data_IF_856209460474
#
_entry.id   IF_856209460474
#
_cell.length_a   1.000
_cell.length_b   1.000
_cell.length_c   1.000
_cell.angle_alpha   90.00
_cell.angle_beta   90.00
_cell.angle_gamma   90.00
#
_symmetry.space_group_name_H-M   'P 1'
#
loop_
_entity.id
_entity.type
_entity.pdbx_description
1 polymer ?
#
# COMPACT_ATOMS: atom_id res chain seq x y z
N UNK A 1 7.29 10.93 31.12
CA UNK A 1 6.68 11.12 30.18
C UNK A 1 7.12 9.44 29.45
N UNK A 2 5.93 9.06 29.23
CA UNK A 2 5.63 7.58 28.42
C UNK A 2 6.12 8.17 26.95
N UNK A 3 7.54 7.73 26.51
CA UNK A 3 7.55 8.01 24.85
C UNK A 3 6.31 6.86 24.27
N UNK A 4 5.27 7.49 23.80
CA UNK A 4 4.47 6.66 22.44
C UNK A 4 6.07 5.34 21.52
N UNK A 5 5.69 4.27 21.84
CA UNK A 5 6.36 3.79 20.86
C UNK A 5 6.20 4.50 19.51
N UNK A 6 7.85 4.25 18.61
CA UNK A 6 7.46 4.73 17.24
C UNK A 6 7.00 3.83 16.62
N UNK A 7 5.84 3.73 16.21
CA UNK A 7 5.19 2.67 15.47
C UNK A 7 5.59 2.80 14.06
N UNK A 8 7.03 1.86 14.21
CA UNK A 8 7.45 1.83 12.34
C UNK A 8 6.82 1.06 11.57
N UNK A 9 5.40 1.17 11.74
CA UNK A 9 4.08 1.05 10.61
C UNK A 9 3.89 1.75 9.73
N UNK A 10 2.78 1.90 8.45
CA UNK A 10 2.47 2.81 7.67
C UNK A 10 0.98 1.35 7.38
N UNK A 11 0.10 2.37 7.65
CA UNK A 11 -1.09 2.19 6.64
C UNK A 11 -1.33 2.53 5.39
N UNK A 12 -1.03 2.20 4.17
CA UNK A 12 -1.21 2.39 2.71
C UNK A 12 -2.44 2.23 2.49
N UNK A 13 -3.48 3.00 1.90
CA UNK A 13 -4.49 2.79 1.52
C UNK A 13 -5.21 3.53 0.84
N UNK A 14 -5.99 3.02 -0.46
CA UNK A 14 -6.56 3.82 -1.50
C UNK A 14 -8.30 3.03 -1.46
N UNK A 15 -9.59 4.01 -1.70
CA UNK A 15 -10.68 3.87 -1.96
C UNK A 15 -11.26 4.80 -2.63
N UNK A 16 -12.66 4.59 -3.62
CA UNK A 16 -13.23 5.19 -3.84
C UNK A 16 -13.92 6.10 -3.43
N UNK A 17 -14.41 6.18 -1.76
CA UNK A 17 -15.03 6.76 -1.33
C UNK A 17 -13.96 7.22 0.11
N UNK A 18 -13.89 8.32 1.14
CA UNK A 18 -13.36 8.96 1.97
C UNK A 18 -13.70 8.26 2.86
N UNK A 19 -15.15 8.56 3.08
CA UNK A 19 -15.85 7.54 4.25
C UNK A 19 -16.45 6.61 4.06
N UNK A 20 -15.69 5.31 3.76
CA UNK A 20 -16.34 4.24 3.34
C UNK A 20 -15.43 3.12 3.94
N UNK A 21 -15.67 1.64 3.59
CA UNK A 21 -15.62 0.47 4.28
C UNK A 21 -13.62 0.59 4.68
N UNK A 22 -13.36 0.55 3.67
CA UNK A 22 -11.52 0.49 3.73
C UNK A 22 -11.46 1.37 4.99
N UNK A 23 -11.84 2.84 4.59
CA UNK A 23 -11.30 3.75 6.14
C UNK A 23 -11.65 3.49 7.18
N UNK A 24 -12.76 2.86 7.56
CA UNK A 24 -13.28 2.13 8.33
C UNK A 24 -12.50 1.19 9.42
N UNK A 25 -12.19 0.08 8.10
CA UNK A 25 -11.22 -0.71 8.45
C UNK A 25 -9.44 -0.79 8.84
N UNK A 26 -9.07 0.86 8.05
CA UNK A 26 -7.56 1.24 8.64
C UNK A 26 -8.01 1.89 9.73
N UNK A 27 -9.10 2.40 10.10
CA UNK A 27 -9.49 3.55 11.26
C UNK A 27 -9.18 2.15 12.68
N UNK A 28 -10.34 1.38 12.74
CA UNK A 28 -9.77 0.05 13.56
C UNK A 28 -8.70 -0.32 13.86
N UNK A 29 -7.99 -0.86 12.59
CA UNK A 29 -6.93 -1.56 12.19
C UNK A 29 -5.66 -0.36 13.48
N UNK A 30 -5.99 0.64 13.24
CA UNK A 30 -4.94 2.04 14.12
C UNK A 30 -5.08 1.59 14.93
N UNK A 31 -6.52 1.83 15.26
CA UNK A 31 -6.86 1.80 17.02
C UNK A 31 -6.62 0.80 17.59
N UNK A 32 -5.97 -0.30 17.27
CA UNK A 32 -5.53 -1.66 17.93
C UNK A 32 -4.48 -2.04 17.87
N UNK A 33 -3.72 -1.45 16.95
CA UNK A 33 -2.24 -2.22 16.54
C UNK A 33 -1.45 -0.69 16.46
N UNK A 34 -1.88 0.89 16.08
CA UNK A 34 -1.10 1.76 15.86
C UNK A 34 -1.15 1.32 14.89
N UNK A 35 0.01 2.82 13.94
CA UNK A 35 0.30 3.38 12.86
C UNK A 35 0.43 4.24 12.51
N UNK A 36 1.24 4.73 11.12
CA UNK A 36 0.71 6.04 10.59
C UNK A 36 0.07 5.81 9.47
N UNK A 37 -0.80 6.60 8.66
CA UNK A 37 -1.93 6.36 7.86
C UNK A 37 -1.25 7.12 6.64
N UNK A 38 -1.37 6.94 5.37
CA UNK A 38 -1.23 7.39 4.33
C UNK A 38 -2.21 7.21 3.09
N UNK A 39 -3.10 7.70 2.99
CA UNK A 39 -4.42 7.59 1.92
C UNK A 39 -4.12 8.38 0.48
N UNK A 40 -3.68 7.16 -0.70
CA UNK A 40 -2.70 7.45 -1.78
C UNK A 40 -3.94 8.27 -2.02
N UNK A 41 -5.14 8.27 -2.13
CA UNK A 41 -6.30 9.34 -2.86
C UNK A 41 -5.63 10.84 -2.65
N UNK A 42 -5.01 11.52 -1.46
CA UNK A 42 -5.12 12.14 -0.99
C UNK A 42 -3.80 13.35 -2.11
N UNK A 43 -3.46 12.39 -2.92
CA UNK A 43 -2.11 12.92 -3.59
C UNK A 43 -1.77 12.19 -4.99
N UNK A 44 -1.23 13.44 -6.32
CA UNK A 44 -1.27 12.85 -7.45
C UNK A 44 -0.19 11.72 -7.86
N UNK A 45 -0.79 10.60 -8.30
CA UNK A 45 0.34 9.70 -8.53
C UNK A 45 -0.39 9.50 -10.31
N UNK A 46 0.05 9.89 -10.93
CA UNK A 46 0.39 9.37 -12.61
C UNK A 46 0.36 7.97 -12.70
N UNK A 47 -0.63 7.31 -13.40
CA UNK A 47 -0.24 6.33 -14.56
C UNK A 47 1.41 6.19 -14.92
N UNK A 48 2.00 5.04 -14.88
CA UNK A 48 3.13 4.74 -15.39
C UNK A 48 3.11 4.72 -16.93
N UNK A 49 4.32 5.19 -17.06
CA UNK A 49 4.57 5.95 -18.70
C UNK A 49 6.32 6.22 -19.10
N UNK A 50 6.27 5.10 -19.97
CA UNK A 50 7.46 4.59 -20.57
C UNK A 50 8.34 6.06 -20.24
N UNK A 51 8.04 7.51 -20.83
CA UNK A 51 9.19 8.28 -21.19
C UNK A 51 9.03 8.95 -19.77
N UNK A 52 8.69 8.68 -18.83
CA UNK A 52 8.88 9.35 -17.57
C UNK A 52 8.25 10.65 -16.87
N UNK A 53 7.47 11.04 -17.79
CA UNK A 53 7.04 12.48 -17.45
C UNK A 53 6.20 13.00 -17.34
N UNK A 54 6.19 13.24 -16.24
CA UNK A 54 5.06 13.19 -14.88
C UNK A 54 4.86 14.76 -14.45
N UNK A 55 4.08 15.36 -14.66
CA UNK A 55 3.59 16.50 -14.27
C UNK A 55 2.67 16.10 -12.88
N UNK A 56 3.54 17.36 -12.16
CA UNK A 56 2.31 17.81 -10.45
C UNK A 56 2.64 16.34 -9.98
N UNK A 57 3.24 15.50 -9.58
CA UNK A 57 3.49 13.91 -9.67
C UNK A 57 4.30 14.32 -7.67
N UNK A 58 3.07 13.82 -7.23
CA UNK A 58 3.79 13.44 -5.62
C UNK A 58 4.28 11.84 -5.41
N UNK A 59 4.31 10.68 -6.52
CA UNK A 59 4.47 9.59 -6.21
C UNK A 59 6.19 9.55 -5.45
N UNK A 60 7.15 9.88 -6.45
CA UNK A 60 8.06 10.11 -5.14
C UNK A 60 8.76 10.43 -4.09
N UNK A 61 7.80 11.19 -3.84
CA UNK A 61 7.76 11.77 -2.02
C UNK A 61 7.37 11.31 -1.10
N UNK A 62 6.06 10.16 -1.57
CA UNK A 62 5.21 9.43 -1.06
C UNK A 62 6.13 8.33 -0.48
N UNK A 63 6.83 7.44 -1.71
CA UNK A 63 7.37 6.54 -1.75
C UNK A 63 8.71 6.54 -0.86
N UNK A 64 9.27 7.42 -0.69
CA UNK A 64 10.42 7.77 -0.05
C UNK A 64 9.86 7.93 0.99
N UNK A 65 8.90 8.54 1.31
CA UNK A 65 8.40 8.70 3.36
C UNK A 65 8.04 7.25 3.50
N UNK A 66 7.26 6.66 2.41
CA UNK A 66 7.31 5.35 3.27
C UNK A 66 8.64 4.32 3.06
N UNK A 67 9.79 4.37 2.47
CA UNK A 67 11.33 3.53 2.70
C UNK A 67 11.19 3.70 4.02
N UNK A 68 11.17 4.86 5.10
CA UNK A 68 11.05 5.05 6.53
C UNK A 68 10.39 3.70 7.60
N UNK A 69 9.30 2.98 6.75
CA UNK A 69 8.32 2.05 7.82
C UNK A 69 9.57 0.82 7.39
N UNK A 70 9.22 -0.05 8.48
CA UNK A 70 9.67 -1.70 8.63
C UNK A 70 8.50 -2.33 8.48
N UNK A 71 7.07 -2.06 8.33
CA UNK A 71 6.41 -2.42 8.56
C UNK A 71 4.64 -1.75 6.98
N UNK A 72 4.59 -2.53 6.27
CA UNK A 72 3.85 -1.83 5.25
C UNK A 72 2.58 -2.48 5.22
N UNK A 73 1.53 -1.93 5.89
CA UNK A 73 -0.21 -2.43 5.86
C UNK A 73 -0.86 -1.82 4.69
N UNK A 74 -1.03 -2.98 3.88
CA UNK A 74 -1.62 -2.51 2.29
C UNK A 74 -3.25 -2.55 2.52
N UNK A 75 -4.16 -1.57 2.71
CA UNK A 75 -5.69 -1.67 2.48
C UNK A 75 -6.37 -1.12 0.76
N UNK A 76 -6.98 -2.05 0.87
CA UNK A 76 -8.09 -1.69 -0.42
C UNK A 76 -9.30 -2.76 -0.49
N UNK A 77 -10.05 -2.11 -0.88
CA UNK A 77 -11.92 -3.01 -1.39
C UNK A 77 -11.14 -3.64 -2.79
N UNK A 78 -11.83 -5.04 -2.81
CA UNK A 78 -12.03 -5.42 -3.67
C UNK A 78 -12.90 -4.93 -4.95
N UNK A 79 -12.37 -4.24 -6.05
CA UNK A 79 -12.79 -4.24 -7.46
C UNK A 79 -12.00 -4.88 -8.86
N UNK A 80 -13.31 -6.05 -8.47
CA UNK A 80 -12.80 -6.83 -10.27
C UNK A 80 -11.94 -7.52 -9.57
N UNK A 81 -11.75 -7.74 -8.41
CA UNK A 81 -10.93 -8.81 -8.50
C UNK A 81 -9.65 -8.37 -8.10
N UNK A 82 -9.44 -7.41 -8.15
CA UNK A 82 -8.19 -5.98 -8.69
C UNK A 82 -8.57 -5.15 -7.05
N UNK A 83 -7.13 -4.07 -6.89
CA UNK A 83 -7.43 -2.64 -6.29
C UNK A 83 -8.29 -1.75 -6.97
N UNK A 84 -8.00 -0.42 -6.33
CA UNK A 84 -8.54 0.92 -6.66
C UNK A 84 -7.47 0.95 -7.64
N UNK A 85 -8.01 1.77 -8.86
CA UNK A 85 -6.75 2.42 -9.83
C UNK A 85 -6.02 3.51 -9.81
N UNK A 86 -5.99 3.82 -8.70
CA UNK A 86 -5.13 4.60 -7.12
C UNK A 86 -4.06 4.12 -7.17
N UNK A 87 -4.04 2.86 -6.09
CA UNK A 87 -3.28 2.29 -5.72
C UNK A 87 -2.86 1.23 -7.08
N UNK A 88 -3.04 0.88 -7.95
CA UNK A 88 -2.62 0.29 -9.64
C UNK A 88 -1.85 0.80 -10.11
N UNK A 89 -1.85 2.32 -9.57
CA UNK A 89 -1.38 3.42 -10.61
C UNK A 89 0.26 3.46 -9.34
N UNK A 90 -0.31 3.74 -8.16
CA UNK A 90 1.38 3.36 -6.89
C UNK A 90 1.88 2.03 -7.31
N UNK A 91 1.27 0.82 -7.40
CA UNK A 91 1.92 -0.34 -7.29
C UNK A 91 3.41 -0.27 -9.54
N UNK A 92 2.32 0.45 -10.22
CA UNK A 92 2.97 0.26 -11.43
C UNK A 92 4.05 1.16 -11.64
N UNK A 93 3.83 2.33 -10.68
CA UNK A 93 5.10 3.53 -10.71
C UNK A 93 6.47 2.79 -9.63
N UNK A 94 6.51 1.83 -9.18
CA UNK A 94 7.17 1.44 -8.38
C UNK A 94 8.52 0.47 -9.74
N UNK A 95 8.00 0.65 -10.67
CA UNK A 95 8.93 0.31 -11.82
C UNK A 95 9.76 1.28 -12.10
N UNK A 96 9.37 2.65 -12.05
CA UNK A 96 10.35 4.23 -11.73
C UNK A 96 11.63 3.85 -11.02
N UNK A 97 11.49 3.06 -10.29
CA UNK A 97 12.84 2.43 -8.90
C UNK A 97 13.51 1.44 -9.57
N UNK A 98 12.83 0.59 -10.16
CA UNK A 98 13.35 -0.67 -10.50
C UNK A 98 14.24 -0.33 -12.11
N UNK A 99 14.31 0.84 -12.91
CA UNK A 99 14.75 0.87 -14.20
C UNK A 99 15.54 1.97 -13.78
N UNK A 100 15.78 2.71 -12.66
CA UNK A 100 17.04 3.65 -12.45
C UNK A 100 17.83 3.51 -11.61
N UNK A 101 19.20 3.37 -12.52
CA UNK A 101 20.40 3.03 -10.96
C UNK A 101 20.36 3.22 -10.10
N UNK A 102 20.16 4.86 -10.06
CA UNK A 102 20.52 5.77 -9.13
C UNK A 102 18.94 5.32 -7.62
N UNK A 103 18.28 5.18 -7.96
CA UNK A 103 17.11 4.70 -7.62
C UNK A 103 16.64 2.91 -6.87
N UNK A 104 17.60 2.41 -7.44
CA UNK A 104 17.57 0.87 -7.30
C UNK A 104 18.04 0.38 -5.76
N UNK A 105 18.60 0.80 -5.44
CA UNK A 105 19.31 0.41 -3.80
C UNK A 105 18.34 0.80 -2.88
N UNK A 106 17.46 1.81 -3.12
CA UNK A 106 16.20 2.66 -2.41
C UNK A 106 15.62 1.45 -2.37
N UNK A 107 14.83 0.93 -3.57
CA UNK A 107 14.05 -0.42 -4.00
C UNK A 107 14.75 -1.43 -2.72
N UNK A 108 16.02 -1.89 -3.20
CA UNK A 108 15.97 -3.17 -2.53
C UNK A 108 16.32 -2.83 -0.78
N UNK A 109 16.21 -2.32 -0.10
CA UNK A 109 16.06 -1.69 1.20
C UNK A 109 14.69 -2.53 1.51
N UNK A 110 14.02 -2.75 0.58
CA UNK A 110 12.10 -3.43 0.98
C UNK A 110 12.62 -4.96 1.41
N UNK A 111 13.85 -5.91 1.02
CA UNK A 111 13.80 -6.77 1.30
C UNK A 111 13.92 -7.09 2.92
N UNK A 112 14.08 -5.90 3.91
CA UNK A 112 14.27 -6.03 5.40
C UNK A 112 12.75 -5.94 5.88
N UNK A 113 11.84 -5.36 5.00
CA UNK A 113 10.53 -5.14 5.43
C UNK A 113 9.14 -6.04 5.60
N UNK A 114 8.31 -5.81 6.12
CA UNK A 114 7.47 -6.72 6.40
C UNK A 114 6.27 -6.19 5.44
N UNK A 115 5.06 -6.78 4.92
CA UNK A 115 3.87 -6.31 4.35
C UNK A 115 2.27 -7.11 5.05
N UNK A 116 1.52 -6.85 5.30
CA UNK A 116 0.47 -7.21 5.46
C UNK A 116 -0.84 -6.52 4.80
N UNK A 117 -1.84 -7.25 4.49
CA UNK A 117 -3.14 -7.12 3.84
C UNK A 117 -4.51 -6.65 4.49
N UNK A 118 -5.17 -5.37 4.34
CA UNK A 118 -6.63 -5.63 5.07
C UNK A 118 -7.56 -5.51 3.41
N UNK A 119 -7.90 -6.56 3.59
CA UNK A 119 -9.37 -6.06 1.85
C UNK A 119 -10.34 -5.90 3.07
N UNK A 120 -11.50 -5.45 2.04
CA UNK A 120 -13.38 -5.34 1.82
C UNK A 120 -13.92 -5.59 1.09
N UNK A 121 -14.79 -6.28 0.80
CA UNK A 121 -15.85 -6.82 -0.18
C UNK A 121 -16.88 -6.94 0.26
N UNK A 122 -18.28 -7.16 -0.41
CA UNK A 122 -19.38 -7.68 -0.31
C UNK A 122 -19.58 -9.08 -0.38
N UNK A 123 -18.63 -9.48 0.01
CA UNK A 123 -18.48 -11.85 0.28
C UNK A 123 -17.57 -11.88 1.30
N UNK A 124 -17.87 -12.82 1.84
CA UNK A 124 -17.32 -13.32 3.55
C UNK A 124 -15.87 -13.57 3.00
N UNK A 125 -15.31 -13.57 1.78
CA UNK A 125 -14.13 -13.59 1.44
C UNK A 125 -13.18 -13.44 0.01
N UNK A 126 -12.05 -12.39 0.28
CA UNK A 126 -11.47 -11.72 -0.71
C UNK A 126 -11.03 -12.61 -2.08
N UNK A 127 -11.10 -12.53 -3.43
CA UNK A 127 -10.82 -13.49 -4.08
C UNK A 127 -9.35 -13.26 -4.03
N UNK A 128 -8.78 -15.09 -4.24
CA UNK A 128 -7.78 -15.22 -4.46
C UNK A 128 -6.66 -14.34 -5.40
N UNK A 129 -7.01 -14.50 -6.32
CA UNK A 129 -6.73 -13.39 -7.47
C UNK A 129 -6.18 -12.25 -6.83
N UNK A 130 -7.16 -11.37 -6.21
CA UNK A 130 -6.62 -9.94 -5.38
C UNK A 130 -5.44 -10.24 -4.41
N UNK A 131 -5.60 -11.42 -3.85
CA UNK A 131 -4.73 -11.78 -2.87
C UNK A 131 -3.53 -11.88 -3.35
N UNK A 132 -3.10 -12.72 -4.15
CA UNK A 132 -1.93 -12.96 -4.94
C UNK A 132 -1.19 -11.58 -5.84
N UNK A 133 -1.93 -11.16 -6.53
CA UNK A 133 -1.81 -9.81 -7.01
C UNK A 133 -0.68 -8.75 -5.69
N UNK A 134 -1.22 -8.61 -4.60
CA UNK A 134 -0.61 -7.96 -3.83
C UNK A 134 0.84 -9.07 -3.28
N UNK A 135 0.49 -9.92 -2.99
CA UNK A 135 1.40 -11.30 -2.35
C UNK A 135 2.34 -11.46 -3.56
N UNK A 136 2.03 -12.08 -4.87
CA UNK A 136 3.32 -11.98 -5.79
C UNK A 136 4.39 -10.36 -5.94
N UNK A 137 3.22 -9.41 -6.33
CA UNK A 137 4.00 -7.51 -6.04
C UNK A 137 5.09 -7.35 -4.81
N UNK A 138 4.70 -7.81 -3.65
CA UNK A 138 5.66 -7.48 -2.28
C UNK A 138 6.67 -8.06 -2.32
N UNK A 139 6.52 -10.02 -2.28
CA UNK A 139 7.40 -10.73 -2.43
C UNK A 139 8.50 -10.74 -3.38
N UNK A 140 7.91 -10.69 -4.86
CA UNK A 140 8.71 -10.03 -5.92
C UNK A 140 10.20 -9.09 -5.32
N UNK A 141 9.75 -7.66 -4.56
CA UNK A 141 10.23 -6.89 -3.94
C UNK A 141 10.99 -7.35 -3.09
N UNK A 142 10.47 -8.24 -2.36
CA UNK A 142 12.27 -8.48 -1.38
C UNK A 142 11.25 -9.01 0.26
N UNK A 143 9.95 -8.06 -0.04
CA UNK A 143 9.36 -7.91 1.20
C UNK A 143 8.62 -9.41 2.00
N UNK A 144 8.45 -10.05 3.23
CA UNK A 144 8.15 -10.87 4.02
C UNK A 144 6.61 -10.81 4.47
N UNK A 145 5.84 -11.26 4.00
CA UNK A 145 4.36 -11.52 4.40
C UNK A 145 3.69 -11.64 5.44
N UNK A 146 3.19 -10.89 6.45
CA UNK A 146 3.04 -11.07 7.85
C UNK A 146 1.45 -11.68 7.66
N UNK A 147 0.58 -11.07 7.48
CA UNK A 147 -0.72 -11.38 7.86
C UNK A 147 -1.99 -11.00 6.71
N UNK A 148 -2.95 -11.44 6.89
CA UNK A 148 -4.17 -11.17 5.91
C UNK A 148 -5.68 -10.88 7.12
N UNK A 149 -6.26 -9.51 6.79
CA UNK A 149 -7.65 -9.35 7.73
C UNK A 149 -8.54 -9.04 6.38
N UNK A 150 -9.19 -10.02 6.06
CA UNK A 150 -10.96 -9.86 5.08
C UNK A 150 -11.65 -9.36 5.89
N UNK A 151 -12.62 -8.14 5.42
CA UNK A 151 -13.72 -7.89 6.04
C UNK A 151 -15.08 -8.13 4.93
N UNK A 152 -16.48 -8.63 5.50
CA UNK A 152 -17.39 -8.94 4.70
C UNK A 152 -17.73 -7.40 4.71
N UNK A 153 -18.42 -6.76 3.89
CA UNK A 153 -19.09 -5.62 3.65
C UNK A 153 -20.14 -5.72 3.39
N UNK A 154 -20.91 -6.83 3.21
CA UNK A 154 -22.10 -6.79 2.33
C UNK A 154 -23.44 -6.67 3.36
#
# INVERSE_FOLDING_TARGET
>A
MQQKPITNTVIIYSSARKKGNTSLQVNDYKAQYGGDVVCLDDYVISPYCYDKKYKNDDFYAVFEALLNYQHWVLASPVYWYNTTPQFKAFLDRITDYMDDERLRPKLRTLCEKQFSLLSNAGSAHAPNAFIEMFKNTFNYLGMTFKAHQHIDAS
#
